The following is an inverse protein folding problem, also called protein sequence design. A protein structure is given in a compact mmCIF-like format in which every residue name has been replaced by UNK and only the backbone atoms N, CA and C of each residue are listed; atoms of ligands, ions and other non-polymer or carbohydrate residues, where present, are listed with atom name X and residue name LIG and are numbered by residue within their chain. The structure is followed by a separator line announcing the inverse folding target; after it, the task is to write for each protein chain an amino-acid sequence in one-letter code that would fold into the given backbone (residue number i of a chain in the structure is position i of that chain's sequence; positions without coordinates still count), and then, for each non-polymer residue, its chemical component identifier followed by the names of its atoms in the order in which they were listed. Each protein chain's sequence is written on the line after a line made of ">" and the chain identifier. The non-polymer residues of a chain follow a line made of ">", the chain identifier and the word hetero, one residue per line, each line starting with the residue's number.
data_IF_466347604061
#
_entry.id   IF_466347604061
#
_cell.length_a   1.000
_cell.length_b   1.000
_cell.length_c   1.000
_cell.angle_alpha   90.00
_cell.angle_beta   90.00
_cell.angle_gamma   90.00
#
_symmetry.space_group_name_H-M   'P 1'
#
loop_
_entity.id
_entity.type
_entity.pdbx_description
1 polymer ?
#
# COMPACT_ATOMS: atom_id res chain seq x y z
N UNK A 1 -9.34 59.42 11.71
CA UNK A 1 -10.10 59.94 11.08
C UNK A 1 -11.93 58.82 10.72
N UNK A 2 -11.81 59.19 12.08
CA UNK A 2 -13.10 59.92 11.96
C UNK A 2 -14.69 59.07 11.52
N UNK A 3 -15.57 58.24 12.63
CA UNK A 3 -16.69 58.60 13.52
C UNK A 3 -17.58 58.32 12.82
N UNK A 4 -18.88 58.30 13.47
CA UNK A 4 -19.56 58.79 14.48
C UNK A 4 -20.72 57.88 14.59
N UNK A 5 -21.12 57.15 15.60
CA UNK A 5 -22.21 58.05 16.68
C UNK A 5 -23.60 58.10 15.97
N UNK A 6 -24.19 57.13 16.61
CA UNK A 6 -25.39 57.65 17.92
C UNK A 6 -26.50 56.68 17.58
N UNK A 7 -27.41 56.24 18.84
CA UNK A 7 -28.33 56.92 19.48
C UNK A 7 -29.80 57.19 18.85
N UNK A 8 -30.89 56.95 19.50
CA UNK A 8 -31.41 57.09 20.87
C UNK A 8 -33.05 56.68 20.79
N UNK A 9 -33.51 56.48 21.94
CA UNK A 9 -34.62 56.58 22.63
C UNK A 9 -35.79 55.51 22.03
N UNK A 10 -36.35 54.77 22.90
CA UNK A 10 -37.22 55.04 24.12
C UNK A 10 -38.74 55.49 24.62
N UNK A 11 -39.09 55.23 25.80
CA UNK A 11 -40.52 54.90 24.79
C UNK A 11 -41.82 56.12 25.61
N UNK A 12 -43.03 56.30 25.60
CA UNK A 12 -43.93 56.02 26.77
C UNK A 12 -45.09 55.26 26.57
N UNK A 13 -45.78 54.20 27.48
CA UNK A 13 -46.51 54.86 28.80
C UNK A 13 -48.04 55.28 28.74
N UNK A 14 -48.96 54.46 29.39
CA UNK A 14 -49.89 54.77 29.53
C UNK A 14 -51.12 54.26 29.41
N UNK A 15 -51.81 53.38 30.08
CA UNK A 15 -53.27 53.96 31.10
C UNK A 15 -54.46 53.16 31.02
N UNK A 16 -54.73 52.37 31.82
CA UNK A 16 -56.31 52.91 32.51
C UNK A 16 -57.65 52.66 31.51
N UNK A 17 -58.33 51.50 32.04
CA UNK A 17 -59.13 51.94 32.94
C UNK A 17 -60.21 50.49 32.93
N UNK A 18 -60.45 50.15 34.15
CA UNK A 18 -61.66 49.56 35.31
C UNK A 18 -63.07 48.53 34.48
N UNK A 19 -63.58 48.56 34.81
CA UNK A 19 -63.86 47.23 35.99
C UNK A 19 -64.70 46.01 36.19
N UNK A 20 -64.75 45.86 37.26
CA UNK A 20 -66.14 44.92 37.33
C UNK A 20 -66.94 44.10 37.42
N UNK A 21 -66.69 43.04 38.17
CA UNK A 21 -68.32 42.32 38.60
C UNK A 21 -67.81 41.00 38.39
N UNK A 22 -68.35 39.83 39.72
CA UNK A 22 -69.24 38.76 39.15
C UNK A 22 -68.48 37.63 39.97
N UNK A 23 -68.54 37.41 41.10
CA UNK A 23 -68.62 36.21 42.30
C UNK A 23 -69.64 34.74 41.53
N UNK A 24 -68.81 34.19 41.44
CA UNK A 24 -69.22 32.73 42.73
C UNK A 24 -68.24 31.79 42.35
N UNK A 25 -68.28 31.03 43.14
CA UNK A 25 -68.02 29.64 44.01
C UNK A 25 -68.08 28.27 42.72
N UNK A 26 -67.42 27.41 42.76
CA UNK A 26 -67.61 26.11 42.61
C UNK A 26 -66.41 25.41 42.66
N UNK A 27 -66.00 24.76 44.13
CA UNK A 27 -65.31 23.67 44.75
C UNK A 27 -65.16 22.52 43.45
N UNK A 28 -64.35 21.77 42.94
CA UNK A 28 -63.89 20.70 42.05
C UNK A 28 -62.34 20.40 42.51
N UNK A 29 -62.54 19.36 43.50
CA UNK A 29 -61.69 18.62 43.46
C UNK A 29 -60.53 18.06 42.57
N UNK A 30 -59.61 17.89 41.98
CA UNK A 30 -59.13 16.75 41.16
C UNK A 30 -57.97 16.96 40.72
N UNK A 31 -57.67 15.64 41.89
CA UNK A 31 -56.15 15.10 41.70
C UNK A 31 -55.86 14.85 40.57
N UNK A 32 -54.74 15.84 39.65
CA UNK A 32 -53.99 15.26 38.32
C UNK A 32 -52.70 16.19 38.27
N UNK A 33 -51.70 15.98 39.08
CA UNK A 33 -50.81 16.43 39.12
C UNK A 33 -49.61 15.82 39.80
N UNK A 34 -49.26 14.42 39.25
CA UNK A 34 -48.31 13.70 39.54
C UNK A 34 -47.57 12.53 38.47
N UNK A 35 -48.04 12.71 36.83
CA UNK A 35 -47.59 12.13 35.66
C UNK A 35 -46.53 12.72 34.76
N UNK A 36 -46.28 14.04 35.44
CA UNK A 36 -45.25 15.19 34.30
C UNK A 36 -43.94 14.68 35.28
N UNK A 37 -43.87 15.29 36.14
CA UNK A 37 -42.19 14.69 36.71
C UNK A 37 -41.73 13.28 36.76
N UNK A 38 -42.17 12.26 36.79
CA UNK A 38 -41.91 10.92 36.38
C UNK A 38 -40.83 11.27 34.86
N UNK A 39 -41.83 11.33 33.76
CA UNK A 39 -41.42 11.48 32.72
C UNK A 39 -40.01 12.25 32.33
N UNK A 40 -40.07 13.38 32.95
CA UNK A 40 -38.70 14.00 33.10
C UNK A 40 -38.11 14.09 33.57
N UNK A 41 -37.83 13.15 34.49
CA UNK A 41 -36.81 12.30 35.99
C UNK A 41 -36.10 11.02 34.96
N UNK A 42 -37.03 10.48 34.14
CA UNK A 42 -36.86 9.00 33.44
C UNK A 42 -35.85 9.12 31.83
N UNK A 43 -36.50 10.53 31.12
CA UNK A 43 -35.77 11.23 29.77
C UNK A 43 -34.24 11.48 30.35
N UNK A 44 -34.04 12.33 31.61
CA UNK A 44 -32.75 13.10 32.37
C UNK A 44 -32.01 11.56 32.57
N UNK A 45 -32.34 10.48 32.92
CA UNK A 45 -31.61 9.29 33.25
C UNK A 45 -31.46 8.87 31.99
N UNK A 46 -32.26 8.36 30.91
CA UNK A 46 -31.68 7.88 29.88
C UNK A 46 -30.65 8.95 28.85
N UNK A 47 -30.93 10.38 28.94
CA UNK A 47 -30.36 11.27 28.51
C UNK A 47 -28.48 11.02 28.94
N UNK A 48 -28.63 11.12 30.63
CA UNK A 48 -27.46 10.84 30.93
C UNK A 48 -26.45 9.11 30.74
N UNK A 49 -27.43 8.16 30.79
CA UNK A 49 -27.23 6.78 30.51
C UNK A 49 -26.20 6.74 28.45
N UNK A 50 -26.89 7.56 28.06
CA UNK A 50 -26.70 7.95 26.56
C UNK A 50 -25.35 8.58 26.43
N UNK A 51 -25.01 9.59 27.32
CA UNK A 51 -23.96 10.26 27.50
C UNK A 51 -22.83 9.22 27.92
N UNK A 52 -22.91 8.61 28.78
CA UNK A 52 -21.75 7.81 29.22
C UNK A 52 -21.57 6.37 28.44
N UNK A 53 -22.19 6.24 27.91
CA UNK A 53 -22.49 4.94 26.74
C UNK A 53 -21.43 5.66 25.46
N UNK A 54 -21.66 6.95 25.07
CA UNK A 54 -20.69 7.68 24.58
C UNK A 54 -19.46 8.23 24.45
N UNK A 55 -19.59 8.60 25.84
CA UNK A 55 -18.29 9.04 26.69
C UNK A 55 -16.99 7.51 26.77
N UNK A 56 -17.76 6.76 27.23
CA UNK A 56 -17.21 5.21 27.42
C UNK A 56 -16.49 4.29 25.55
N UNK A 57 -17.63 4.60 25.13
CA UNK A 57 -17.01 4.39 23.40
C UNK A 57 -16.34 5.61 23.25
N UNK A 58 -15.87 6.35 23.06
CA UNK A 58 -15.42 7.50 22.74
C UNK A 58 -13.36 7.66 23.38
N UNK A 59 -13.85 6.73 24.76
CA UNK A 59 -12.66 6.17 24.81
C UNK A 59 -12.44 5.30 24.76
N UNK A 60 -12.54 3.89 24.79
CA UNK A 60 -12.36 3.02 23.97
C UNK A 60 -12.12 3.56 22.58
N UNK A 61 -12.51 3.83 21.56
CA UNK A 61 -11.87 4.40 19.93
C UNK A 61 -10.87 4.96 20.07
N UNK A 62 -10.78 6.15 21.14
CA UNK A 62 -9.20 6.74 21.43
C UNK A 62 -8.40 5.84 21.57
N UNK A 63 -8.61 4.90 23.02
CA UNK A 63 -7.01 4.26 23.40
C UNK A 63 -7.02 2.66 22.52
N UNK A 64 -7.98 2.44 21.67
CA UNK A 64 -7.48 1.53 20.03
C UNK A 64 -7.00 2.56 19.04
N UNK A 65 -7.57 3.58 19.16
CA UNK A 65 -6.69 4.56 17.94
C UNK A 65 -5.12 4.68 18.66
N UNK A 66 -4.76 4.88 19.33
CA UNK A 66 -3.18 5.67 20.41
C UNK A 66 -2.64 3.81 20.03
N UNK A 67 -3.33 2.65 20.94
CA UNK A 67 -2.54 1.45 20.82
C UNK A 67 -2.57 1.27 19.05
N UNK A 68 -3.01 1.53 17.93
CA UNK A 68 -2.71 0.97 16.42
C UNK A 68 -1.32 1.79 15.97
N UNK A 69 -1.77 3.28 16.53
CA UNK A 69 -0.79 4.43 15.98
C UNK A 69 0.69 4.04 16.89
N UNK A 70 0.55 3.50 17.77
CA UNK A 70 2.01 3.35 19.18
C UNK A 70 2.39 2.02 18.05
N UNK A 71 1.91 1.05 17.35
CA UNK A 71 2.68 0.09 16.81
C UNK A 71 3.57 0.43 15.57
N UNK A 72 3.33 1.58 15.23
CA UNK A 72 3.80 1.92 13.90
C UNK A 72 5.65 2.48 14.10
N UNK A 73 6.51 1.71 13.49
CA UNK A 73 7.83 2.06 13.60
C UNK A 73 8.18 2.75 11.99
N UNK A 74 8.78 4.00 13.20
CA UNK A 74 9.37 4.72 11.50
C UNK A 74 10.82 4.70 11.45
N UNK A 75 11.43 4.64 10.55
CA UNK A 75 12.71 5.04 10.09
C UNK A 75 12.88 6.32 9.58
N UNK A 76 13.57 6.39 11.35
CA UNK A 76 14.42 7.89 11.13
C UNK A 76 15.43 7.96 10.58
N UNK A 77 16.35 6.96 11.07
CA UNK A 77 17.32 6.71 10.06
C UNK A 77 17.92 6.53 8.56
N UNK A 78 16.86 6.20 7.70
CA UNK A 78 16.68 6.77 6.50
C UNK A 78 16.32 8.00 6.05
N UNK A 79 15.34 8.20 6.64
CA UNK A 79 14.98 9.91 6.86
C UNK A 79 16.00 10.75 6.44
N UNK A 80 16.77 10.59 8.10
CA UNK A 80 18.06 11.72 8.09
C UNK A 80 18.75 11.58 6.68
N UNK A 81 19.31 10.07 6.20
CA UNK A 81 20.39 9.99 5.44
C UNK A 81 19.28 10.89 4.25
N UNK A 82 18.29 10.49 3.65
CA UNK A 82 18.01 10.68 3.00
C UNK A 82 17.94 12.81 1.89
N UNK A 83 18.07 13.18 3.53
CA UNK A 83 17.32 14.67 3.98
C UNK A 83 19.02 15.41 3.50
N UNK A 84 20.32 14.01 3.75
CA UNK A 84 21.63 15.09 3.38
C UNK A 84 21.61 15.04 1.93
N UNK A 85 21.04 13.83 1.27
CA UNK A 85 21.12 13.70 -0.33
C UNK A 85 19.88 14.62 -0.69
N UNK A 86 19.27 15.19 -0.66
CA UNK A 86 18.28 15.51 -1.22
C UNK A 86 18.26 16.46 -2.40
N UNK A 87 19.48 16.60 -2.64
CA UNK A 87 19.72 17.40 -3.77
C UNK A 87 20.33 16.54 -5.29
N UNK A 88 20.32 15.52 -4.50
CA UNK A 88 20.66 14.66 -5.44
C UNK A 88 19.27 13.97 -6.21
N UNK A 89 18.33 14.00 -5.44
CA UNK A 89 17.53 13.32 -5.41
C UNK A 89 16.70 13.43 -6.35
N UNK A 90 15.97 12.65 -7.92
CA UNK A 90 15.17 13.19 -8.64
C UNK A 90 14.14 14.28 -8.23
N UNK A 91 13.33 15.32 -8.54
CA UNK A 91 12.41 16.22 -8.66
C UNK A 91 10.81 15.63 -8.74
N UNK A 92 9.73 15.46 -8.09
CA UNK A 92 8.31 14.88 -8.49
C UNK A 92 7.92 15.74 -9.51
N UNK A 93 7.85 15.35 -10.27
CA UNK A 93 7.47 15.80 -12.03
C UNK A 93 6.21 15.78 -12.31
N UNK A 94 5.32 15.13 -11.26
CA UNK A 94 3.82 15.16 -11.08
C UNK A 94 3.00 15.12 -9.26
N UNK A 95 2.95 16.41 -8.87
CA UNK A 95 2.91 16.24 -7.72
C UNK A 95 2.01 15.58 -7.00
N UNK A 96 1.33 15.05 -7.11
CA UNK A 96 -0.24 14.22 -7.09
C UNK A 96 -0.03 12.83 -7.02
N UNK A 97 0.63 12.60 -8.04
CA UNK A 97 1.07 11.33 -8.16
C UNK A 97 2.59 10.58 -6.99
N UNK A 98 1.77 9.55 -6.47
CA UNK A 98 2.64 8.84 -5.14
C UNK A 98 3.57 7.75 -5.61
N UNK A 99 4.86 7.73 -5.18
CA UNK A 99 5.61 6.60 -5.73
C UNK A 99 5.89 5.84 -3.81
N UNK A 100 5.95 4.82 -4.13
CA UNK A 100 6.07 4.02 -2.31
C UNK A 100 7.29 2.54 -2.94
N UNK A 101 8.26 2.47 -2.38
CA UNK A 101 9.01 1.74 -2.33
C UNK A 101 8.42 0.32 -1.06
N UNK A 102 8.05 -0.46 -1.23
CA UNK A 102 8.04 -1.58 -0.71
C UNK A 102 8.97 -2.52 -0.30
N UNK A 103 9.89 -2.61 0.29
CA UNK A 103 11.20 -3.39 0.28
C UNK A 103 10.43 -4.60 1.20
N UNK A 104 10.74 -6.22 0.93
CA UNK A 104 10.80 -7.05 1.60
C UNK A 104 12.07 -7.42 2.30
N UNK A 105 12.14 -7.63 3.58
CA UNK A 105 13.15 -7.39 4.33
C UNK A 105 13.39 -9.39 4.78
N UNK A 106 14.49 -9.85 4.36
CA UNK A 106 15.03 -11.24 4.99
C UNK A 106 15.36 -11.17 6.39
N UNK A 107 15.25 -10.02 7.02
CA UNK A 107 16.04 -9.51 8.54
C UNK A 107 15.69 -10.86 9.17
N UNK A 108 16.79 -11.52 9.90
CA UNK A 108 16.51 -12.66 10.90
C UNK A 108 16.57 -12.41 11.96
N UNK A 109 16.57 -11.34 12.62
CA UNK A 109 16.39 -10.63 13.99
C UNK A 109 15.61 -11.02 14.56
N UNK A 110 15.07 -11.72 15.75
CA UNK A 110 14.39 -12.23 16.87
C UNK A 110 13.33 -13.56 16.20
N UNK A 111 12.87 -13.55 16.19
CA UNK A 111 11.57 -14.87 15.63
C UNK A 111 12.00 -15.52 14.13
N UNK A 112 13.22 -14.53 13.40
CA UNK A 112 12.43 -14.33 11.51
C UNK A 112 14.29 -15.74 11.66
N UNK A 113 15.11 -15.88 12.98
CA UNK A 113 15.83 -17.11 12.43
C UNK A 113 15.87 -18.07 12.08
N UNK A 114 14.34 -18.81 12.44
CA UNK A 114 14.20 -20.32 11.84
C UNK A 114 13.96 -20.48 10.64
N UNK A 115 14.02 -18.82 9.63
CA UNK A 115 13.86 -18.96 8.55
C UNK A 115 15.37 -19.07 7.26
N UNK A 116 16.11 -19.02 7.92
CA UNK A 116 17.27 -19.46 7.37
C UNK A 116 18.81 -19.64 8.40
N UNK A 117 20.23 -19.55 7.86
CA UNK A 117 21.28 -19.17 8.68
C UNK A 117 21.61 -17.92 9.33
N UNK A 118 21.98 -17.65 10.61
CA UNK A 118 22.09 -16.59 10.76
C UNK A 118 23.73 -15.86 9.94
N UNK A 119 23.77 -14.85 9.25
CA UNK A 119 24.69 -15.05 8.35
C UNK A 119 25.07 -13.45 8.92
N UNK A 120 25.48 -13.71 10.60
CA UNK A 120 25.85 -12.50 11.48
C UNK A 120 24.91 -11.20 10.96
N UNK A 121 24.18 -10.88 10.95
CA UNK A 121 23.03 -9.50 11.14
C UNK A 121 23.08 -9.38 10.15
N UNK A 122 23.27 -9.46 8.42
CA UNK A 122 23.29 -8.92 6.86
C UNK A 122 22.11 -9.27 6.79
N UNK A 123 21.42 -8.53 6.62
CA UNK A 123 19.95 -7.82 5.83
C UNK A 123 19.93 -7.76 4.71
N UNK A 124 19.02 -8.62 3.69
CA UNK A 124 19.03 -8.13 2.42
C UNK A 124 17.60 -7.86 2.45
N UNK A 125 17.21 -7.41 0.89
CA UNK A 125 16.19 -7.20 0.38
C UNK A 125 16.09 -8.30 -0.67
N UNK A 126 14.88 -9.42 -0.34
CA UNK A 126 14.24 -9.96 -1.20
C UNK A 126 13.51 -9.88 -1.76
N UNK A 127 12.65 -8.55 -1.70
CA UNK A 127 11.62 -8.37 -2.79
C UNK A 127 11.27 -6.57 -2.46
N UNK A 128 11.72 -6.08 -3.68
CA UNK A 128 11.83 -4.78 -3.98
C UNK A 128 10.38 -4.40 -4.93
N UNK A 129 9.48 -3.48 -4.88
CA UNK A 129 8.57 -3.25 -5.52
C UNK A 129 8.42 -1.57 -5.83
N UNK A 130 8.47 -0.95 -7.10
CA UNK A 130 8.08 0.35 -6.94
C UNK A 130 6.52 0.42 -7.41
N UNK A 131 5.50 0.73 -6.12
CA UNK A 131 4.40 1.35 -6.58
C UNK A 131 4.32 3.06 -6.89
N UNK A 132 3.42 3.06 -8.05
CA UNK A 132 3.14 4.34 -8.74
C UNK A 132 1.68 4.46 -8.23
N UNK A 133 1.05 4.90 -7.83
CA UNK A 133 -0.12 5.38 -7.61
C UNK A 133 -0.27 6.62 -8.57
N UNK A 134 -0.83 6.75 -9.58
CA UNK A 134 -1.45 7.93 -10.58
C UNK A 134 -1.87 9.06 -9.73
N UNK A 135 -1.99 10.61 -10.19
CA UNK A 135 -2.04 11.76 -8.98
C UNK A 135 -3.96 11.37 -9.56
N UNK A 136 -4.45 11.20 -10.79
CA UNK A 136 -5.80 10.81 -10.75
C UNK A 136 -6.77 9.71 -9.70
N UNK A 137 -5.98 9.03 -9.10
CA UNK A 137 -6.46 7.76 -8.20
C UNK A 137 -6.81 6.66 -8.98
N UNK A 138 -7.09 6.26 -10.14
CA UNK A 138 -7.56 5.87 -10.69
C UNK A 138 -6.88 4.71 -11.29
N UNK A 139 -5.80 4.28 -11.15
CA UNK A 139 -4.84 3.10 -11.50
C UNK A 139 -2.98 3.16 -10.63
N UNK A 140 -2.97 2.36 -9.95
CA UNK A 140 -1.89 1.49 -9.63
C UNK A 140 -1.01 0.58 -10.49
N UNK A 141 0.39 1.04 -10.23
CA UNK A 141 1.40 -0.06 -11.04
C UNK A 141 2.57 -0.10 -10.04
N UNK A 142 2.36 -1.54 -10.14
CA UNK A 142 3.53 -2.36 -9.27
C UNK A 142 4.81 -2.87 -9.91
N UNK A 143 5.85 -2.58 -9.94
CA UNK A 143 6.65 -2.57 -10.44
C UNK A 143 7.77 -3.24 -9.73
N UNK A 144 8.19 -4.79 -10.09
CA UNK A 144 8.69 -5.74 -9.16
C UNK A 144 10.28 -5.48 -9.69
N UNK A 145 11.27 -4.78 -8.67
CA UNK A 145 12.95 -4.72 -9.30
C UNK A 145 13.61 -6.02 -8.94
N UNK A 146 13.96 -7.02 -9.78
CA UNK A 146 14.90 -8.27 -9.42
C UNK A 146 16.25 -7.78 -8.43
N UNK A 147 16.44 -8.66 -7.71
CA UNK A 147 17.45 -8.56 -6.42
C UNK A 147 19.08 -8.86 -6.88
N UNK A 148 18.73 -9.37 -8.14
CA UNK A 148 20.05 -10.00 -8.82
C UNK A 148 20.33 -8.99 -10.05
N UNK A 149 19.50 -7.95 -10.03
CA UNK A 149 19.71 -6.53 -11.44
C UNK A 149 21.14 -6.11 -11.14
N UNK A 150 22.12 -5.97 -12.44
CA UNK A 150 23.20 -5.52 -12.03
C UNK A 150 23.16 -4.20 -12.00
N UNK A 151 23.27 -3.22 -10.89
CA UNK A 151 23.36 -1.38 -10.94
C UNK A 151 24.30 -0.93 -10.60
N UNK A 152 24.93 0.19 -10.67
CA UNK A 152 25.50 1.31 -9.98
C UNK A 152 24.65 1.70 -8.42
N UNK A 153 25.54 1.27 -7.97
CA UNK A 153 25.42 1.76 -6.12
C UNK A 153 26.00 2.54 -5.98
N UNK A 154 25.10 3.94 -5.84
CA UNK A 154 25.98 5.11 -4.77
C UNK A 154 26.79 4.84 -3.78
N UNK A 155 27.51 6.02 -3.26
CA UNK A 155 27.92 5.90 -2.00
C UNK A 155 27.18 5.76 -0.60
N UNK A 156 27.20 4.92 -0.18
CA UNK A 156 26.12 4.61 0.95
C UNK A 156 26.89 4.92 2.45
N UNK A 157 26.35 5.37 3.75
CA UNK A 157 26.54 5.26 5.34
C UNK A 157 26.25 3.97 5.27
N UNK A 158 26.97 3.13 5.96
CA UNK A 158 26.22 1.49 6.79
C UNK A 158 26.08 2.46 8.17
N UNK A 159 25.53 1.25 8.71
CA UNK A 159 24.91 1.45 10.36
C UNK A 159 26.71 1.74 11.34
N UNK A 160 27.70 1.19 10.53
CA UNK A 160 28.40 1.44 12.04
C UNK A 160 29.34 2.96 11.29
N UNK A 161 28.43 3.99 10.77
CA UNK A 161 29.16 5.12 10.14
C UNK A 161 30.47 5.34 9.05
N UNK A 162 30.87 4.09 8.71
CA UNK A 162 31.60 3.74 7.74
C UNK A 162 30.71 4.14 6.34
N UNK A 163 31.61 4.58 5.37
CA UNK A 163 30.55 4.53 4.15
C UNK A 163 31.84 3.77 2.92
N UNK A 164 30.81 2.74 1.52
CA UNK A 164 30.81 2.29 0.94
C UNK A 164 31.55 3.31 -0.23
N UNK A 165 32.01 2.18 -1.45
CA UNK A 165 32.56 3.10 -2.81
C UNK A 165 31.47 3.39 -3.62
N UNK A 166 31.35 4.15 -4.61
CA UNK A 166 30.53 3.50 -5.81
C UNK A 166 30.70 2.34 -6.48
N UNK A 167 29.58 1.30 -6.80
CA UNK A 167 30.28 0.33 -7.01
C UNK A 167 28.79 -0.39 -8.15
N UNK A 168 29.33 -1.14 -8.89
CA UNK A 168 28.44 -2.14 -10.26
C UNK A 168 27.93 -3.55 -9.41
N UNK A 169 26.85 -3.57 -8.77
CA UNK A 169 26.98 -4.94 -8.14
C UNK A 169 25.13 -5.01 -8.13
N UNK A 170 24.99 -6.40 -7.66
CA UNK A 170 23.62 -6.82 -7.60
C UNK A 170 22.54 -5.71 -6.47
N UNK A 171 21.44 -5.08 -7.03
CA UNK A 171 20.81 -4.40 -6.68
C UNK A 171 20.47 -4.12 -4.85
N UNK A 172 20.38 -5.84 -4.98
CA UNK A 172 20.43 -6.33 -3.20
C UNK A 172 21.37 -6.14 -2.14
N UNK A 173 22.14 -5.33 -2.92
CA UNK A 173 23.41 -5.28 -1.88
C UNK A 173 23.52 -3.90 -1.52
N UNK A 174 22.32 -2.93 -2.27
CA UNK A 174 22.27 -1.67 -1.69
C UNK A 174 21.82 -1.95 -0.41
N UNK A 175 20.45 -2.23 0.05
CA UNK A 175 20.11 -2.62 1.36
C UNK A 175 21.16 -3.09 2.16
N UNK A 176 21.82 -4.25 1.90
CA UNK A 176 22.92 -4.52 2.53
C UNK A 176 24.14 -3.45 3.22
N UNK A 177 24.16 -2.49 1.88
CA UNK A 177 25.31 -1.65 2.02
C UNK A 177 24.62 -0.27 3.01
N UNK A 178 23.38 -0.16 2.76
CA UNK A 178 23.44 1.53 3.70
C UNK A 178 21.42 1.17 3.78
N UNK A 179 20.94 -0.16 3.89
CA UNK A 179 19.63 -0.08 4.56
C UNK A 179 18.47 0.12 3.11
N UNK A 180 17.42 1.34 3.95
CA UNK A 180 16.45 1.58 3.05
C UNK A 180 17.19 2.79 2.36
N UNK A 181 17.79 3.47 2.86
CA UNK A 181 18.25 4.84 2.23
C UNK A 181 19.18 4.60 0.77
N UNK A 182 20.03 3.79 1.58
CA UNK A 182 20.80 3.60 0.01
C UNK A 182 20.25 2.85 -1.02
N UNK A 183 19.16 1.17 -0.77
CA UNK A 183 18.19 1.04 -1.74
C UNK A 183 17.15 2.44 -2.72
N UNK A 184 16.71 3.44 -1.82
CA UNK A 184 16.00 4.49 -2.35
C UNK A 184 17.21 5.13 -3.38
N UNK A 185 18.03 5.75 -2.92
CA UNK A 185 18.85 6.13 -3.88
C UNK A 185 19.73 5.49 -5.00
N UNK A 186 19.41 4.18 -5.05
CA UNK A 186 19.99 3.56 -6.10
C UNK A 186 18.70 3.18 -6.79
N UNK A 187 17.25 3.18 -6.33
CA UNK A 187 16.35 2.93 -7.21
C UNK A 187 16.30 4.49 -8.44
N UNK A 188 16.19 5.55 -6.82
CA UNK A 188 16.22 6.85 -7.96
C UNK A 188 17.07 7.27 -9.02
N UNK A 189 18.19 6.81 -8.74
CA UNK A 189 19.90 6.97 -9.66
C UNK A 189 19.02 6.05 -10.99
N UNK A 190 18.54 5.12 -10.54
CA UNK A 190 18.47 4.25 -11.91
C UNK A 190 17.45 4.53 -12.59
N UNK A 191 16.00 4.98 -12.42
CA UNK A 191 14.74 5.08 -12.89
C UNK A 191 14.59 6.76 -12.99
N UNK A 192 15.15 7.63 -12.42
CA UNK A 192 14.97 8.96 -12.52
C UNK A 192 13.82 9.35 -11.50
N UNK A 193 13.18 8.33 -11.14
CA UNK A 193 11.40 8.73 -10.40
C UNK A 193 11.41 8.80 -8.73
N UNK A 194 10.87 10.04 -8.29
CA UNK A 194 11.51 10.65 -6.94
C UNK A 194 10.16 9.14 -6.29
N UNK A 195 11.28 8.88 -4.69
CA UNK A 195 10.41 8.18 -3.87
C UNK A 195 10.64 9.34 -2.98
N UNK A 196 8.50 9.34 -2.93
CA UNK A 196 8.06 9.57 -1.84
C UNK A 196 8.08 9.33 -0.63
N UNK A 197 7.58 7.66 -0.81
CA UNK A 197 7.50 7.01 0.59
C UNK A 197 8.49 5.86 0.72
N UNK A 198 8.06 5.00 2.03
CA UNK A 198 8.68 3.78 1.83
C UNK A 198 8.27 2.88 2.67
N UNK A 199 8.24 1.34 2.68
CA UNK A 199 7.60 0.68 3.71
C UNK A 199 8.29 -0.92 3.59
N UNK A 200 9.24 -0.88 4.94
CA UNK A 200 9.72 -2.44 5.04
C UNK A 200 8.83 -3.17 5.71
N UNK A 201 8.85 -4.39 5.24
CA UNK A 201 7.76 -5.34 5.82
C UNK A 201 8.96 -6.61 6.03
N UNK A 202 8.96 -7.05 7.02
CA UNK A 202 9.90 -8.73 7.28
C UNK A 202 9.16 -10.11 7.43
N UNK A 203 9.31 -11.25 7.43
CA UNK A 203 8.62 -12.15 7.13
C UNK A 203 7.62 -12.50 8.07
N UNK A 204 7.49 -12.25 9.61
CA UNK A 204 6.61 -11.86 10.51
C UNK A 204 5.58 -11.34 10.54
N UNK A 205 5.76 -10.00 10.03
CA UNK A 205 4.25 -8.66 9.90
C UNK A 205 3.97 -9.33 8.39
N UNK A 206 4.47 -9.85 7.56
CA UNK A 206 4.24 -10.35 6.70
C UNK A 206 2.78 -12.01 6.72
N UNK A 207 3.47 -12.53 7.34
CA UNK A 207 2.53 -13.78 7.94
C UNK A 207 1.05 -12.95 8.51
N UNK A 208 1.29 -11.95 9.55
CA UNK A 208 0.51 -11.57 10.58
C UNK A 208 -0.48 -10.94 9.79
N UNK A 209 0.19 -10.17 8.71
CA UNK A 209 -1.17 -9.53 7.86
C UNK A 209 -1.91 -10.45 6.85
N UNK A 210 -0.96 -11.71 6.57
CA UNK A 210 -2.14 -12.59 5.75
C UNK A 210 -3.27 -13.44 6.61
N UNK A 211 -2.54 -13.58 7.79
CA UNK A 211 -3.77 -14.39 8.91
C UNK A 211 -4.94 -12.98 9.20
N UNK A 212 -4.54 -12.15 9.58
CA UNK A 212 -5.63 -11.12 10.02
C UNK A 212 -6.51 -10.80 8.96
N UNK A 213 -6.33 -11.34 7.16
CA UNK A 213 -7.36 -11.32 6.76
C UNK A 213 -8.02 -12.24 6.33
N UNK A 214 -7.94 -13.71 6.84
CA UNK A 214 -8.90 -14.89 6.97
C UNK A 214 -7.83 -15.88 5.82
N UNK A 215 -6.66 -15.16 5.39
CA UNK A 215 -5.73 -15.80 4.58
C UNK A 215 -5.74 -15.53 3.14
N UNK A 216 -5.12 -15.89 2.15
CA UNK A 216 -5.34 -15.28 1.08
C UNK A 216 -5.56 -16.58 -0.65
N UNK A 217 -6.74 -16.57 -1.31
CA UNK A 217 -6.54 -17.99 -1.94
C UNK A 217 -5.91 -17.78 -3.35
N UNK A 218 -4.90 -18.83 -3.33
CA UNK A 218 -4.48 -19.62 -4.75
C UNK A 218 -4.77 -20.49 -5.47
N UNK A 219 -4.22 -20.84 -6.54
CA UNK A 219 -4.59 -21.68 -7.50
C UNK A 219 -3.46 -22.43 -7.92
N UNK A 220 -3.52 -24.03 -7.78
CA UNK A 220 -1.65 -24.59 -7.89
C UNK A 220 -2.65 -25.44 -9.47
N UNK A 221 -1.53 -25.25 -10.43
CA UNK A 221 -1.74 -26.47 -11.37
C UNK A 221 -1.43 -28.00 -11.45
N UNK A 222 -0.45 -27.85 -10.33
CA UNK A 222 0.53 -29.39 -9.56
C UNK A 222 0.19 -29.21 -7.98
N UNK A 223 0.80 -30.10 -7.18
CA UNK A 223 0.66 -30.12 -5.79
C UNK A 223 2.19 -29.49 -5.49
N UNK A 224 2.53 -29.24 -4.97
CA UNK A 224 3.90 -28.61 -4.39
C UNK A 224 4.38 -29.09 -3.29
N UNK A 225 5.48 -29.94 -3.25
CA UNK A 225 6.38 -30.23 -1.90
C UNK A 225 7.53 -29.42 -2.30
N UNK A 226 7.98 -28.46 -0.84
CA UNK A 226 9.24 -27.86 -0.98
C UNK A 226 9.92 -27.81 0.27
N UNK A 227 10.73 -29.11 0.63
CA UNK A 227 10.94 -28.82 2.00
C UNK A 227 12.01 -27.56 1.91
N UNK A 228 12.58 -26.96 1.59
CA UNK A 228 13.47 -25.97 1.15
C UNK A 228 12.82 -24.72 1.77
N UNK A 229 11.33 -24.68 1.22
CA UNK A 229 10.34 -23.29 1.55
C UNK A 229 9.39 -23.76 3.14
N UNK A 230 9.72 -24.73 3.58
CA UNK A 230 8.62 -25.24 4.65
C UNK A 230 7.72 -25.90 3.80
N UNK A 231 7.01 -25.92 2.68
CA UNK A 231 5.88 -26.15 2.02
C UNK A 231 5.40 -27.15 1.25
N UNK A 232 4.14 -27.82 2.39
CA UNK A 232 3.19 -28.59 0.90
C UNK A 232 1.96 -28.35 0.91
N UNK A 233 1.56 -28.39 -0.10
CA UNK A 233 -0.26 -27.49 -0.87
C UNK A 233 -0.37 -28.90 -1.58
N UNK A 234 -1.65 -28.76 -1.92
CA UNK A 234 -2.23 -29.84 -3.30
C UNK A 234 -2.66 -29.27 -4.59
N UNK A 235 -2.62 -29.84 -5.89
CA UNK A 235 -3.12 -28.91 -6.60
C UNK A 235 -4.63 -28.27 -6.72
N UNK A 236 -4.87 -27.34 -7.26
CA UNK A 236 -6.32 -26.46 -7.07
C UNK A 236 -6.29 -25.53 -6.67
N UNK A 237 -7.72 -25.04 -6.30
CA UNK A 237 -8.00 -23.89 -5.44
C UNK A 237 -7.64 -24.02 -3.92
N UNK A 238 -7.57 -23.25 -3.28
CA UNK A 238 -6.81 -23.56 -1.59
C UNK A 238 -6.49 -22.12 -0.84
N UNK A 239 -7.01 -21.70 0.06
CA UNK A 239 -6.60 -20.93 1.14
C UNK A 239 -5.43 -20.97 1.57
N UNK A 240 -4.25 -20.24 1.47
CA UNK A 240 -3.03 -20.02 2.33
C UNK A 240 -2.83 -19.41 3.73
N UNK A 241 -2.95 -19.67 4.60
CA UNK A 241 -1.81 -19.12 6.17
C UNK A 241 -1.23 -18.27 5.60
N UNK A 242 -0.59 -17.48 6.90
CA UNK A 242 1.04 -16.71 6.69
C UNK A 242 2.09 -17.47 6.37
N UNK A 243 2.07 -18.70 7.03
CA UNK A 243 3.07 -19.75 6.91
C UNK A 243 3.22 -20.36 5.90
N UNK A 244 2.16 -20.91 5.38
CA UNK A 244 2.07 -21.28 3.96
C UNK A 244 1.97 -20.54 3.16
N UNK A 245 1.50 -18.93 2.85
CA UNK A 245 1.81 -18.05 2.02
C UNK A 245 3.25 -17.69 1.96
N UNK A 246 3.97 -17.17 3.16
CA UNK A 246 5.61 -16.98 3.03
C UNK A 246 6.27 -18.29 2.46
N UNK A 247 6.07 -19.39 2.77
CA UNK A 247 6.61 -20.83 2.17
C UNK A 247 6.07 -20.49 0.48
N UNK A 248 5.05 -20.05 0.13
CA UNK A 248 4.56 -20.07 -1.25
C UNK A 248 5.37 -18.75 -1.98
N UNK A 249 5.58 -17.62 -1.73
CA UNK A 249 6.20 -16.74 -2.02
C UNK A 249 7.45 -16.71 -2.11
N UNK A 250 8.39 -17.88 -1.60
CA UNK A 250 9.43 -17.71 -1.20
C UNK A 250 10.34 -19.66 -2.35
N UNK A 251 9.32 -20.41 -2.44
CA UNK A 251 9.45 -21.42 -2.88
C UNK A 251 10.16 -20.94 -4.15
N UNK A 252 11.40 -22.25 -4.20
CA UNK A 252 12.14 -22.02 -5.93
C UNK A 252 12.32 -23.22 -6.43
N UNK A 253 12.19 -24.47 -6.01
CA UNK A 253 12.30 -25.49 -6.58
C UNK A 253 11.52 -26.66 -7.10
N UNK A 254 10.63 -26.39 -6.46
CA UNK A 254 9.18 -27.05 -6.06
C UNK A 254 8.12 -26.36 -7.38
N UNK A 255 8.25 -25.48 -7.65
CA UNK A 255 6.81 -24.44 -8.23
C UNK A 255 8.09 -23.64 -9.58
N UNK A 256 7.47 -24.58 -10.98
CA UNK A 256 7.48 -23.86 -12.02
C UNK A 256 8.94 -24.80 -12.51
N UNK A 257 9.79 -23.47 -13.23
CA UNK A 257 11.07 -24.22 -13.54
C UNK A 257 12.18 -23.59 -12.66
N UNK A 258 11.86 -23.35 -11.59
CA UNK A 258 13.16 -22.46 -10.20
C UNK A 258 13.87 -21.60 -10.78
N UNK A 259 12.72 -20.88 -12.14
CA UNK A 259 13.59 -19.09 -11.98
C UNK A 259 13.06 -17.99 -11.19
N UNK A 260 14.08 -17.09 -11.34
CA UNK A 260 13.52 -16.21 -10.49
C UNK A 260 12.20 -15.16 -10.90
N UNK A 261 12.48 -15.37 -12.23
CA UNK A 261 10.96 -14.94 -13.56
C UNK A 261 10.15 -15.29 -12.55
N UNK A 262 9.87 -16.36 -12.75
CA UNK A 262 8.75 -17.27 -12.33
C UNK A 262 8.33 -16.96 -10.35
N UNK A 263 8.97 -17.00 -9.50
CA UNK A 263 9.01 -16.87 -8.30
C UNK A 263 8.29 -14.98 -8.46
N UNK A 264 8.73 -14.26 -9.32
CA UNK A 264 9.01 -12.75 -9.32
C UNK A 264 7.00 -12.76 -9.73
N UNK A 265 6.47 -13.50 -10.64
CA UNK A 265 5.17 -13.79 -11.13
C UNK A 265 4.22 -14.25 -10.05
N UNK A 266 5.07 -14.98 -9.59
CA UNK A 266 4.43 -15.56 -7.72
C UNK A 266 3.93 -14.46 -7.10
N UNK A 267 5.00 -13.87 -6.36
CA UNK A 267 5.02 -12.87 -5.62
C UNK A 267 3.66 -11.88 -6.04
N UNK A 268 3.23 -11.63 -7.36
CA UNK A 268 2.59 -10.63 -8.18
C UNK A 268 1.37 -11.02 -8.24
N UNK A 269 1.45 -12.78 -8.41
CA UNK A 269 0.07 -12.76 -8.53
C UNK A 269 -0.68 -13.10 -7.00
N UNK A 270 0.17 -13.61 -5.78
CA UNK A 270 -0.19 -13.89 -4.89
C UNK A 270 -0.95 -12.13 -3.80
N UNK A 271 0.28 -11.04 -4.46
CA UNK A 271 -0.44 -9.45 -4.04
C UNK A 271 -1.35 -9.07 -4.86
N UNK A 272 -1.54 -9.76 -6.08
CA UNK A 272 -3.24 -9.59 -6.58
C UNK A 272 -4.44 -9.86 -6.49
N UNK A 273 -4.26 -11.21 -5.45
CA UNK A 273 -5.12 -11.95 -4.55
C UNK A 273 -5.34 -11.61 -3.35
N UNK A 274 -4.44 -10.86 -2.90
CA UNK A 274 -3.95 -10.42 -1.07
C UNK A 274 -5.48 -9.03 -1.77
N UNK A 275 -5.01 -8.06 -2.44
CA UNK A 275 -5.69 -7.14 -2.88
C UNK A 275 -6.93 -7.70 -3.42
N UNK A 276 -7.33 -8.35 -3.85
CA UNK A 276 -8.80 -8.83 -4.51
C UNK A 276 -9.23 -9.25 -3.34
N UNK A 277 -8.70 -9.93 -2.11
CA UNK A 277 -9.31 -10.27 -1.35
C UNK A 277 -9.55 -9.00 -0.23
N UNK A 278 -8.36 -8.24 0.18
CA UNK A 278 -9.10 -6.80 0.73
C UNK A 278 -10.29 -5.85 0.42
N UNK A 279 -10.40 -5.88 -0.85
CA UNK A 279 -11.08 -5.51 -1.77
C UNK A 279 -12.79 -6.27 -1.73
N UNK A 280 -13.04 -7.14 -2.09
CA UNK A 280 -14.03 -7.99 -1.97
C UNK A 280 -14.59 -8.13 -0.95
N UNK A 281 -14.00 -8.64 0.26
CA UNK A 281 -14.53 -9.36 1.33
C UNK A 281 -15.11 -8.42 2.33
N UNK A 282 -15.29 -7.42 2.09
CA UNK A 282 -15.96 -6.18 2.77
C UNK A 282 -15.26 -5.76 4.17
N UNK A 283 -13.87 -6.40 4.08
CA UNK A 283 -12.76 -6.29 5.59
C UNK A 283 -12.85 -4.58 5.73
N UNK A 284 -12.89 -3.70 5.02
CA UNK A 284 -12.77 -2.30 4.91
C UNK A 284 -14.32 -1.62 5.65
N UNK A 285 -15.06 -2.42 5.27
CA UNK A 285 -16.65 -1.77 5.57
C UNK A 285 -17.35 -2.49 7.06
N UNK A 286 -16.30 -3.41 7.86
CA UNK A 286 -16.48 -4.36 8.96
C UNK A 286 -15.73 -4.21 9.90
N UNK A 287 -15.91 -2.95 10.92
CA UNK A 287 -14.74 -3.22 12.20
C UNK A 287 -14.32 -4.04 12.97
N UNK A 288 -15.17 -4.78 13.11
CA UNK A 288 -14.85 -6.20 13.92
C UNK A 288 -13.32 -7.19 12.77
N UNK A 289 -13.80 -6.78 11.44
CA UNK A 289 -12.52 -7.82 10.90
C UNK A 289 -11.27 -6.64 10.49
N UNK A 290 -11.79 -5.64 10.00
CA UNK A 290 -10.97 -4.49 9.50
C UNK A 290 -9.99 -4.14 11.58
N UNK A 291 -10.47 -4.54 12.20
CA UNK A 291 -9.17 -3.65 13.48
C UNK A 291 -7.90 -4.96 13.29
N UNK A 292 -8.59 -6.06 13.38
CA UNK A 292 -7.02 -7.26 13.51
C UNK A 292 -6.36 -6.67 12.04
N UNK A 293 -7.02 -6.44 10.59
CA UNK A 293 -6.19 -5.91 10.22
C UNK A 293 -5.12 -5.00 10.13
N UNK A 294 -5.55 -4.07 10.93
CA UNK A 294 -4.96 -2.74 10.94
C UNK A 294 -3.93 -3.00 12.19
N UNK A 295 -4.08 -3.79 13.36
CA UNK A 295 -3.12 -4.15 13.95
C UNK A 295 -2.13 -5.19 13.73
N UNK A 296 -2.29 -5.29 12.37
CA UNK A 296 -1.21 -6.64 12.12
C UNK A 296 -0.20 -6.04 10.85
N UNK A 297 -1.30 -5.24 9.96
CA UNK A 297 -0.50 -4.29 9.35
C UNK A 297 0.78 -3.18 10.30
N UNK A 298 0.23 -2.24 10.95
CA UNK A 298 0.38 -1.29 12.14
C UNK A 298 2.10 -2.43 12.60
N UNK A 299 1.85 -3.09 13.28
CA UNK A 299 2.84 -4.19 13.43
C UNK A 299 4.11 -4.38 12.41
N UNK A 300 3.76 -5.05 11.13
CA UNK A 300 4.57 -5.28 10.21
C UNK A 300 5.36 -4.32 9.65
N UNK A 301 4.44 -2.91 9.80
CA UNK A 301 5.63 -2.06 8.89
C UNK A 301 6.69 -0.89 9.17
N UNK A 302 7.69 -0.94 8.81
CA UNK A 302 8.39 0.03 9.60
C UNK A 302 7.96 1.41 7.87
N UNK A 303 8.16 2.30 8.32
CA UNK A 303 7.51 3.45 7.56
C UNK A 303 8.23 4.87 7.27
N UNK A 304 8.60 5.58 6.69
CA UNK A 304 8.91 6.70 6.47
C UNK A 304 8.24 7.88 7.56
N UNK A 305 8.70 9.06 7.94
CA UNK A 305 7.74 9.38 8.83
C UNK A 305 6.80 10.62 7.89
N UNK A 306 6.72 10.37 6.89
CA UNK A 306 5.50 10.91 6.06
C UNK A 306 4.22 9.85 6.09
N UNK A 307 4.34 8.61 6.58
CA UNK A 307 3.24 7.23 6.69
C UNK A 307 3.61 7.12 8.25
N UNK A 308 4.39 7.80 9.72
CA UNK A 308 4.48 7.44 10.48
C UNK A 308 3.04 7.08 11.82
N UNK A 309 1.87 7.75 11.00
CA UNK A 309 0.55 7.42 11.86
C UNK A 309 -0.66 6.94 11.81
N UNK A 310 -1.32 6.50 11.73
CA UNK A 310 -2.54 5.36 11.16
C UNK A 310 -2.92 6.27 10.25
N UNK A 311 -3.22 7.56 10.80
CA UNK A 311 -3.97 8.29 9.92
C UNK A 311 -3.46 8.75 8.69
N UNK A 312 -2.09 8.77 8.29
CA UNK A 312 -1.15 9.03 7.24
C UNK A 312 -1.64 7.81 6.29
N UNK A 313 -1.32 6.27 6.76
CA UNK A 313 -2.21 5.30 6.47
C UNK A 313 -3.35 5.18 5.72
N UNK A 314 -4.17 5.40 6.61
CA UNK A 314 -5.87 5.39 6.36
C UNK A 314 -5.99 6.35 5.11
N UNK A 315 -5.17 7.41 5.19
CA UNK A 315 -5.08 8.53 3.57
C UNK A 315 -4.75 8.08 2.91
N UNK A 316 -3.37 6.98 2.60
CA UNK A 316 -3.13 6.38 1.80
C UNK A 316 -4.40 5.45 0.82
N UNK A 317 -4.22 4.29 1.82
CA UNK A 317 -5.34 3.25 1.84
C UNK A 317 -6.94 3.93 1.21
N UNK A 318 -7.09 5.06 1.65
CA UNK A 318 -8.17 5.64 1.00
C UNK A 318 -8.04 6.47 -0.48
N UNK A 319 -6.98 6.52 -0.75
CA UNK A 319 -6.42 7.16 -1.93
C UNK A 319 -6.65 6.00 -2.95
N UNK A 320 -6.36 4.72 -2.32
CA UNK A 320 -6.12 3.59 -3.25
C UNK A 320 -7.51 2.69 -3.17
N UNK A 321 -8.42 3.09 -2.46
CA UNK A 321 -9.49 2.46 -1.99
C UNK A 321 -10.75 2.45 -3.56
N UNK A 322 -10.70 3.58 -3.90
CA UNK A 322 -11.31 3.82 -5.57
C UNK A 322 -10.82 2.79 -6.48
N UNK A 323 -9.68 2.32 -6.83
CA UNK A 323 -8.78 2.02 -7.75
C UNK A 323 -9.50 0.33 -7.86
N UNK A 324 -10.13 0.21 -9.00
CA UNK A 324 -11.07 -0.76 -9.70
C UNK A 324 -9.78 -1.93 -9.67
N UNK A 325 -9.81 -2.90 -9.61
CA UNK A 325 -8.72 -4.19 -9.02
C UNK A 325 -8.05 -5.02 -10.61
N UNK A 326 -9.00 -4.40 -11.95
CA UNK A 326 -8.34 -4.49 -13.03
C UNK A 326 -7.07 -3.32 -13.67
N UNK A 327 -7.14 -1.85 -12.54
CA UNK A 327 -6.35 -1.04 -12.80
C UNK A 327 -5.42 -1.01 -11.60
N UNK A 328 -5.00 -1.99 -10.78
CA UNK A 328 -3.76 -2.01 -10.25
C UNK A 328 -3.04 -3.58 -10.80
N UNK A 329 -2.07 -2.83 -11.35
CA UNK A 329 -1.35 -3.67 -12.27
C UNK A 329 -0.14 -3.84 -12.03
N UNK A 330 0.70 -5.19 -12.14
CA UNK A 330 1.97 -5.67 -11.61
C UNK A 330 2.50 -5.94 -12.69
N UNK A 331 3.78 -5.85 -13.36
CA UNK A 331 5.35 -6.31 -13.72
C UNK A 331 6.32 -6.15 -13.50
N UNK A 332 7.29 -6.62 -14.18
CA UNK A 332 8.80 -6.81 -13.87
C UNK A 332 9.02 -6.05 -14.90
N UNK A 333 10.28 -5.27 -14.38
CA UNK A 333 11.20 -4.32 -15.09
C UNK A 333 11.73 -4.90 -16.31
N UNK A 334 11.54 -4.27 -17.53
CA UNK A 334 12.22 -5.05 -18.73
C UNK A 334 13.52 -5.58 -18.25
N UNK A 335 13.69 -7.03 -18.09
CA UNK A 335 14.90 -7.24 -18.26
C UNK A 335 15.68 -8.40 -18.89
N UNK A 336 17.25 -9.05 -19.11
CA UNK A 336 17.46 -9.82 -19.98
C UNK A 336 18.64 -10.29 -19.11
N UNK A 337 18.97 -11.99 -19.16
CA UNK A 337 20.23 -12.01 -18.35
C UNK A 337 21.72 -11.12 -18.84
N UNK A 338 22.09 -11.19 -18.14
CA UNK A 338 23.36 -10.62 -17.70
C UNK A 338 24.61 -10.78 -18.48
N UNK A 339 25.33 -11.08 -19.17
CA UNK A 339 25.84 -11.54 -20.45
C UNK A 339 27.27 -11.50 -19.55
N UNK A 340 27.86 -10.96 -18.88
CA UNK A 340 28.82 -11.36 -18.31
C UNK A 340 28.77 -12.60 -17.30
N UNK A 341 27.58 -12.74 -16.88
CA UNK A 341 26.93 -13.58 -15.85
C UNK A 341 25.36 -13.87 -15.67
N UNK A 342 25.34 -15.76 -16.12
CA UNK A 342 23.77 -15.63 -16.69
C UNK A 342 22.74 -15.79 -14.94
N UNK A 343 23.12 -15.65 -14.56
CA UNK A 343 23.04 -16.22 -12.96
C UNK A 343 22.12 -14.43 -12.30
N UNK A 344 22.85 -13.60 -13.15
CA UNK A 344 22.29 -12.06 -12.98
C UNK A 344 21.63 -11.38 -13.86
N UNK A 345 20.83 -10.59 -13.60
CA UNK A 345 20.13 -9.86 -14.44
C UNK A 345 20.51 -8.31 -15.02
N UNK A 346 20.21 -7.72 -16.29
CA UNK A 346 20.70 -5.88 -16.79
C UNK A 346 19.50 -5.65 -17.06
N UNK A 347 18.95 -4.39 -17.18
CA UNK A 347 17.53 -4.08 -17.68
C UNK A 347 18.32 -4.05 -19.42
N UNK A 348 16.97 -4.44 -20.33
CA UNK A 348 16.69 -4.09 -21.76
C UNK A 348 16.16 -3.16 -21.86
N UNK A 349 17.32 -2.14 -22.50
CA UNK A 349 17.09 -0.76 -23.14
C UNK A 349 17.07 -0.80 -24.32
N UNK A 350 15.83 0.46 -24.96
CA UNK A 350 15.53 1.27 -24.37
C UNK A 350 14.23 1.19 -23.25
N UNK A 351 13.87 -0.03 -23.37
CA UNK A 351 12.20 -0.56 -22.98
C UNK A 351 12.38 -0.27 -21.42
N UNK A 352 13.09 0.05 -20.67
CA UNK A 352 13.03 -0.18 -19.02
C UNK A 352 13.28 1.19 -18.79
N UNK A 353 14.08 2.06 -19.94
CA UNK A 353 13.86 3.47 -20.19
C UNK A 353 12.47 4.33 -20.30
N UNK A 354 11.92 3.55 -21.26
CA UNK A 354 10.59 4.23 -21.75
C UNK A 354 9.55 4.03 -20.09
N UNK A 355 10.07 2.72 -19.60
CA UNK A 355 8.79 2.28 -18.57
C UNK A 355 9.13 3.07 -17.43
N UNK A 356 10.56 3.52 -16.87
CA UNK A 356 10.76 4.91 -16.02
C UNK A 356 10.20 5.81 -16.26
N UNK A 357 10.57 6.33 -17.51
CA UNK A 357 9.66 7.96 -18.06
C UNK A 357 8.14 8.17 -18.09
N UNK A 358 7.40 6.49 -18.23
CA UNK A 358 5.86 6.75 -17.93
C UNK A 358 5.54 7.05 -16.46
N UNK A 359 6.77 6.14 -15.27
CA UNK A 359 5.97 6.22 -14.23
C UNK A 359 6.64 8.04 -13.96
N UNK A 360 7.25 8.44 -14.00
CA UNK A 360 7.70 9.71 -13.82
C UNK A 360 7.17 10.41 -14.28
N UNK A 361 6.40 10.60 -15.67
CA UNK A 361 5.55 11.40 -16.28
C UNK A 361 4.13 11.35 -15.85
N UNK A 362 3.20 10.33 -14.67
CA UNK A 362 2.25 9.62 -14.56
C UNK A 362 1.47 9.52 -15.90
N UNK A 363 1.89 8.96 -16.77
CA UNK A 363 1.58 8.08 -17.97
C UNK A 363 1.17 7.01 -17.98
N UNK A 364 0.12 6.27 -18.48
CA UNK A 364 -0.91 4.83 -18.39
C UNK A 364 0.53 4.20 -18.71
N UNK A 365 0.72 2.92 -18.05
CA UNK A 365 1.57 1.89 -18.48
C UNK A 365 0.19 0.76 -18.33
N UNK A 366 0.24 0.12 -19.55
CA UNK A 366 -0.20 -1.14 -20.70
C UNK A 366 0.62 -2.29 -20.00
N UNK A 367 -0.13 -3.40 -19.38
CA UNK A 367 -0.18 -4.46 -18.53
C UNK A 367 -0.67 -5.48 -19.73
N UNK A 368 0.11 -6.61 -19.75
CA UNK A 368 -0.79 -7.53 -20.66
C UNK A 368 0.11 -8.97 -20.11
N UNK A 369 -0.88 -10.29 -20.16
CA UNK A 369 -0.02 -11.38 -20.11
C UNK A 369 0.66 -12.00 -20.90
N UNK A 370 2.09 -12.68 -20.17
CA UNK A 370 2.85 -12.77 -20.90
C UNK A 370 3.11 -13.75 -22.31
N UNK A 371 1.84 -14.58 -22.28
CA UNK A 371 1.26 -15.57 -23.24
C UNK A 371 0.89 -14.61 -24.49
N UNK A 372 0.33 -13.73 -24.42
CA UNK A 372 -0.73 -12.41 -25.27
C UNK A 372 0.82 -12.06 -26.44
N UNK A 373 1.87 -11.68 -25.35
CA UNK A 373 2.47 -10.80 -26.16
C UNK A 373 3.68 -11.78 -27.20
N UNK A 374 3.76 -12.94 -26.49
CA UNK A 374 4.22 -13.87 -27.68
C UNK A 374 3.56 -14.18 -29.26
N UNK A 375 2.30 -14.62 -29.08
CA UNK A 375 1.28 -14.10 -29.39
C UNK A 375 1.38 -13.15 -31.24
N UNK A 376 1.79 -12.15 -30.33
CA UNK A 376 1.72 -10.63 -30.92
C UNK A 376 2.64 -10.34 -32.02
N UNK A 377 4.11 -11.06 -31.41
CA UNK A 377 5.55 -10.87 -32.06
C UNK A 377 5.63 -12.11 -32.80
N UNK A 378 4.72 -12.77 -33.14
CA UNK A 378 4.79 -13.92 -34.04
C UNK A 378 3.61 -13.69 -34.85
N UNK A 379 2.94 -12.90 -34.69
CA UNK A 379 2.22 -12.27 -35.51
C UNK A 379 2.82 -11.04 -36.81
N UNK A 380 3.29 -10.23 -36.07
CA UNK A 380 4.09 -9.06 -36.50
C UNK A 380 5.53 -9.69 -37.18
N UNK A 381 5.93 -10.59 -36.95
CA UNK A 381 7.08 -11.61 -37.52
C UNK A 381 6.87 -11.90 -38.74
N UNK A 382 5.54 -12.73 -39.03
CA UNK A 382 5.21 -13.12 -40.27
C UNK A 382 4.30 -11.97 -41.44
N UNK A 383 4.44 -10.95 -41.04
CA UNK A 383 3.71 -9.99 -41.73
C UNK A 383 4.90 -8.70 -42.54
N UNK A 384 6.33 -8.71 -41.87
CA UNK A 384 7.73 -8.19 -42.64
C UNK A 384 8.27 -8.87 -43.63
N UNK A 385 7.81 -10.12 -44.30
CA UNK A 385 8.59 -10.30 -45.58
C UNK A 385 7.45 -10.22 -46.51
N UNK A 386 7.08 -9.31 -46.59
CA UNK A 386 6.47 -8.60 -47.95
C UNK A 386 6.44 -6.73 -48.07
N UNK A 387 7.83 -6.92 -48.67
CA UNK A 387 8.25 -5.47 -48.63
C UNK A 387 7.22 -5.00 -49.68
N UNK A 388 6.43 -3.21 -49.42
CA UNK A 388 6.08 -2.78 -50.17
C UNK A 388 5.39 -1.72 -49.88
N UNK A 389 6.81 -0.78 -50.30
CA UNK A 389 6.85 1.05 -49.89
C UNK A 389 5.93 1.49 -50.23
N UNK A 390 4.67 2.07 -49.24
CA UNK A 390 3.90 2.85 -49.13
C UNK A 390 4.11 3.86 -47.55
N UNK A 391 3.92 4.92 -47.82
CA UNK A 391 4.47 6.51 -46.66
C UNK A 391 3.05 5.90 -45.24
N UNK A 392 3.89 5.18 -44.49
CA UNK A 392 2.99 5.22 -42.96
C UNK A 392 2.12 6.87 -42.79
N UNK A 393 1.17 6.90 -42.94
CA UNK A 393 0.49 8.01 -42.07
C UNK A 393 1.12 7.91 -40.84
N UNK A 394 1.32 9.27 -40.26
CA UNK A 394 1.60 9.27 -38.66
C UNK A 394 0.55 8.60 -37.96
N UNK A 395 0.13 7.66 -37.36
CA UNK A 395 -0.76 7.69 -36.42
C UNK A 395 0.00 7.69 -35.35
N UNK A 396 -0.86 7.85 -33.91
CA UNK A 396 -0.62 7.45 -32.68
C UNK A 396 0.56 6.38 -32.59
N UNK A 397 2.03 6.51 -31.78
CA UNK A 397 2.54 5.60 -31.66
C UNK A 397 1.91 4.98 -30.42
N UNK A 398 1.95 3.29 -30.70
CA UNK A 398 1.26 2.50 -29.93
C UNK A 398 2.00 2.72 -28.33
N UNK A 399 1.20 2.51 -27.28
CA UNK A 399 1.83 2.63 -26.00
C UNK A 399 2.30 1.65 -25.54
N UNK A 400 3.24 1.23 -25.40
CA UNK A 400 4.00 0.43 -25.44
C UNK A 400 3.42 -0.82 -24.27
N UNK A 401 3.64 -1.93 -24.21
CA UNK A 401 2.91 -2.95 -23.44
C UNK A 401 4.00 -3.89 -22.82
N UNK A 402 4.05 -3.98 -21.69
CA UNK A 402 4.89 -4.70 -20.84
C UNK A 402 4.09 -5.86 -20.54
N UNK A 403 5.16 -6.64 -19.94
CA UNK A 403 4.75 -8.37 -19.40
C UNK A 403 4.19 -8.57 -18.07
N UNK A 404 2.98 -8.92 -17.87
CA UNK A 404 2.63 -9.02 -16.47
C UNK A 404 0.99 -9.24 -16.01
N UNK A 405 0.09 -8.78 -15.35
CA UNK A 405 -0.65 -9.27 -14.04
C UNK A 405 -1.52 -7.88 -14.20
N UNK A 406 -3.03 -8.50 -13.46
CA UNK A 406 -3.89 -7.37 -12.31
C UNK A 406 -4.08 -8.15 -11.57
N UNK A 407 -4.69 -7.23 -10.51
CA UNK A 407 -5.43 -7.94 -9.18
C UNK A 407 -6.88 -8.74 -9.77
N UNK A 408 -7.55 -8.29 -10.88
CA UNK A 408 -8.70 -9.18 -11.19
C UNK A 408 -8.75 -10.26 -12.07
N UNK A 409 -7.22 -10.72 -12.24
CA UNK A 409 -6.92 -11.97 -12.91
C UNK A 409 -7.02 -13.50 -12.07
N UNK A 410 -7.87 -14.09 -12.33
CA UNK A 410 -7.99 -15.24 -12.42
C UNK A 410 -6.98 -16.24 -12.36
N UNK A 411 -6.69 -17.42 -11.18
CA UNK A 411 -5.38 -17.80 -11.10
C UNK A 411 -5.53 -18.74 -11.48
N UNK A 412 -6.92 -19.18 -11.60
CA UNK A 412 -7.14 -20.52 -11.79
C UNK A 412 -7.40 -20.70 -13.49
N UNK A 413 -7.55 -19.79 -14.15
CA UNK A 413 -7.55 -19.41 -15.41
C UNK A 413 -6.76 -19.33 -16.50
N UNK A 414 -5.38 -19.08 -15.93
CA UNK A 414 -4.22 -19.13 -16.33
C UNK A 414 -3.12 -20.05 -16.82
#
# INVERSE_FOLDING_TARGET
>A
MDADVSESAGPPDDSDDSAAGGNESRSGNGSGASAAGHRHRWLRWTALGASFVVLVAAGVGWWLYRKLDGNIRTDTSAAAELKLYERERPASVVREAENILLIGSDSRAGDNRKYGRDDGGSQRSDTTILLHLAADRKSVTAMSLPRDLMVWIPVCHRADGTTTKKQFAQFNWAFEFGGTACTIRTVEKMTGVRIDHHMVVDFNGFKDMVDAVDGVEVCLKKPVDDPDAHLKLRAGRQTLDGEQALGYVRARKSIGNGSDTERMDRQQQFLGALVNKVQSDGVLLNPTRLYPVLDAATKALTTDPGLDSLKDLYELVRGMRDVPTDKVQFLTVPRQPYAANRNRDELVQPDANRLFKRLRDDDPVAVVPADRLRHDDEKNNGKNNAATDTPVASGPTPTPTYSGNNAAADLCKQ
#
